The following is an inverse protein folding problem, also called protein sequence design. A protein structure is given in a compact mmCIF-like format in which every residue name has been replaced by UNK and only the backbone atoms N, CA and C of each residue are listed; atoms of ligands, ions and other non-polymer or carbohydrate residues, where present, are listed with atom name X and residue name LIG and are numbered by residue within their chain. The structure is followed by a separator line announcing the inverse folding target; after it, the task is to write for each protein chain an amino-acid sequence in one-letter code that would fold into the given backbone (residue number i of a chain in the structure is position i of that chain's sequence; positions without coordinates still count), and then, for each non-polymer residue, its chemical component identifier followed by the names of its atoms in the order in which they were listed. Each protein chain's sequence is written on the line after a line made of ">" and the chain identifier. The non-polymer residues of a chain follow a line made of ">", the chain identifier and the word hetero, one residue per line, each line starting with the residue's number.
data_IF_768962377188
#
_entry.id   IF_768962377188
#
_cell.length_a   1.000
_cell.length_b   1.000
_cell.length_c   1.000
_cell.angle_alpha   90.00
_cell.angle_beta   90.00
_cell.angle_gamma   90.00
#
_symmetry.space_group_name_H-M   'P 1'
#
loop_
_entity.id
_entity.type
_entity.pdbx_description
1 polymer ?
#
# COMPACT_ATOMS: atom_id res chain seq x y z
N UNK A 1 -3.12 -4.10 -2.51
CA UNK A 1 -3.65 -3.21 -2.57
C UNK A 1 -2.89 -1.58 -2.54
N UNK A 2 -2.31 -1.01 -3.11
CA UNK A 2 -1.12 -0.11 -3.25
C UNK A 2 -1.39 1.53 -4.03
N UNK A 3 -0.34 2.36 -3.39
CA UNK A 3 -0.31 3.30 -4.42
C UNK A 3 1.43 3.43 -4.62
N UNK A 4 1.13 4.04 -5.90
CA UNK A 4 2.74 4.27 -6.37
C UNK A 4 2.84 5.23 -6.88
N UNK A 5 4.03 6.07 -5.85
CA UNK A 5 4.32 7.59 -6.56
C UNK A 5 5.97 7.21 -7.24
N UNK A 6 6.41 7.61 -8.28
CA UNK A 6 7.73 7.46 -8.42
C UNK A 6 8.50 6.09 -8.13
N UNK A 7 9.52 6.10 -7.37
CA UNK A 7 10.05 4.54 -7.19
C UNK A 7 9.34 3.95 -5.48
N UNK A 8 8.41 4.48 -4.95
CA UNK A 8 7.55 4.44 -3.72
C UNK A 8 6.74 4.01 -3.80
N UNK A 9 6.17 2.32 -3.25
CA UNK A 9 5.16 2.28 -3.21
C UNK A 9 4.25 1.63 -1.89
N UNK A 10 3.48 1.83 -1.83
CA UNK A 10 2.70 1.82 -0.33
C UNK A 10 1.11 1.17 -0.16
N UNK A 11 1.62 0.03 0.23
CA UNK A 11 0.66 -0.98 0.41
C UNK A 11 -0.27 -0.87 1.47
N UNK A 12 -1.63 -0.09 1.05
CA UNK A 12 -2.74 -0.07 1.94
C UNK A 12 -3.54 -1.67 2.56
N UNK A 13 -3.63 -1.97 2.05
CA UNK A 13 -4.23 -3.22 2.24
C UNK A 13 -3.35 -4.83 1.65
N UNK A 14 -3.27 -5.86 2.31
CA UNK A 14 -2.13 -7.12 2.02
C UNK A 14 -3.02 -8.00 2.25
N UNK A 15 -2.55 -9.18 1.26
CA UNK A 15 -3.49 -10.57 1.57
C UNK A 15 -1.57 -10.98 1.77
N UNK A 16 -1.47 -11.89 3.27
CA UNK A 16 -0.23 -12.43 3.88
C UNK A 16 -0.36 -13.44 2.97
N UNK A 17 1.50 -13.90 2.85
CA UNK A 17 1.72 -14.80 2.05
C UNK A 17 1.16 -15.07 0.16
N UNK A 18 1.15 -14.27 -0.14
CA UNK A 18 0.54 -13.75 -1.51
C UNK A 18 -0.90 -14.71 -2.15
N UNK A 19 -1.33 -15.69 -0.36
CA UNK A 19 -2.51 -16.57 -1.84
C UNK A 19 -3.63 -15.68 -1.78
N UNK A 20 -4.41 -16.30 -2.73
CA UNK A 20 -5.57 -15.33 -3.45
C UNK A 20 -6.55 -15.89 -2.54
N UNK A 21 -6.54 -16.87 -1.14
CA UNK A 21 -8.02 -17.43 -0.67
C UNK A 21 -7.69 -16.77 0.58
N UNK A 22 -6.46 -15.95 0.71
CA UNK A 22 -6.26 -15.63 2.58
C UNK A 22 -7.00 -14.18 2.21
N UNK A 23 -7.72 -13.72 3.54
CA UNK A 23 -8.11 -12.87 3.57
C UNK A 23 -7.41 -11.25 3.87
N UNK A 24 -7.95 -10.49 3.29
CA UNK A 24 -7.33 -9.03 3.50
C UNK A 24 -7.16 -8.66 4.29
N UNK A 25 -5.98 -8.00 4.76
CA UNK A 25 -5.85 -6.92 6.12
C UNK A 25 -5.58 -6.00 5.86
N UNK A 26 -5.49 -4.65 6.46
CA UNK A 26 -5.51 -3.37 6.31
C UNK A 26 -4.67 -2.87 8.01
N UNK A 27 -3.08 -2.52 7.91
CA UNK A 27 -2.29 -2.52 8.56
C UNK A 27 -2.49 -1.04 9.06
N UNK A 28 -2.61 -0.59 10.62
CA UNK A 28 -2.68 0.64 10.79
C UNK A 28 -1.41 1.26 9.65
N UNK A 29 -0.41 0.83 9.85
CA UNK A 29 0.77 1.88 9.15
C UNK A 29 1.36 0.70 7.78
N UNK A 30 0.80 1.94 6.30
CA UNK A 30 1.13 1.32 5.41
C UNK A 30 2.30 0.34 5.06
N UNK A 31 2.86 -0.50 4.59
CA UNK A 31 4.12 -1.30 4.46
C UNK A 31 4.49 -0.32 3.47
N UNK A 32 5.92 0.22 2.98
CA UNK A 32 6.40 1.12 2.62
C UNK A 32 7.83 0.38 1.85
N UNK A 33 7.59 0.44 0.44
CA UNK A 33 8.77 -0.08 0.10
C UNK A 33 9.46 0.76 -1.61
N UNK A 34 10.54 1.10 -1.62
CA UNK A 34 11.40 1.57 -2.62
C UNK A 34 11.76 0.70 -3.50
N UNK A 35 10.89 0.74 -4.92
CA UNK A 35 11.18 -0.51 -6.07
C UNK A 35 12.41 -0.30 -6.97
N UNK A 36 13.04 0.57 -6.57
CA UNK A 36 14.68 1.01 -7.42
C UNK A 36 15.58 0.27 -6.36
N UNK A 37 15.42 -0.01 -5.10
CA UNK A 37 16.25 -1.11 -4.30
C UNK A 37 15.52 -2.13 -4.04
N UNK A 38 14.56 -2.59 -3.60
CA UNK A 38 13.60 -3.47 -3.50
C UNK A 38 11.85 -3.84 -4.52
N UNK A 39 13.07 -4.52 -5.93
CA UNK A 39 11.69 -4.40 -7.06
C UNK A 39 10.98 -5.56 -6.65
N UNK A 40 11.06 -6.56 -5.46
CA UNK A 40 10.49 -7.65 -5.03
C UNK A 40 9.69 -7.52 -3.94
N UNK A 41 9.92 -6.27 -3.29
CA UNK A 41 8.96 -6.60 -2.00
C UNK A 41 9.05 -6.93 -0.84
N UNK A 42 10.49 -7.88 -0.54
CA UNK A 42 11.18 -8.28 0.36
C UNK A 42 10.83 -7.92 1.23
N UNK A 43 11.58 -6.68 1.79
CA UNK A 43 11.72 -5.88 2.72
C UNK A 43 11.00 -5.59 3.85
N UNK A 44 9.56 -6.53 4.11
CA UNK A 44 8.60 -6.07 4.53
C UNK A 44 8.68 -5.89 6.21
N UNK A 45 8.30 -5.24 7.29
CA UNK A 45 7.96 -5.55 7.90
C UNK A 45 7.74 -6.97 9.14
N UNK A 46 7.31 -7.54 8.28
CA UNK A 46 6.81 -9.03 8.76
C UNK A 46 7.61 -10.19 8.16
N UNK A 47 8.62 -9.83 7.01
CA UNK A 47 9.24 -10.51 6.80
C UNK A 47 10.15 -11.27 7.59
N UNK A 48 10.45 -12.77 7.15
CA UNK A 48 11.66 -13.82 8.48
C UNK A 48 13.02 -13.19 8.13
N UNK A 49 13.12 -12.67 6.64
CA UNK A 49 14.61 -12.79 6.35
C UNK A 49 14.62 -10.97 7.26
N UNK A 50 14.03 -10.28 6.87
CA UNK A 50 14.63 -8.88 7.07
C UNK A 50 13.51 -7.88 7.99
N UNK A 51 12.71 -8.76 9.31
CA UNK A 51 11.99 -8.53 9.74
C UNK A 51 12.15 -7.26 10.42
N UNK A 52 13.54 -6.71 11.57
CA UNK A 52 14.07 -5.93 11.66
C UNK A 52 14.44 -5.23 11.29
N UNK A 53 15.15 -5.23 10.06
CA UNK A 53 15.77 -4.18 9.27
C UNK A 53 14.78 -3.54 8.46
N UNK A 54 13.45 -3.96 7.94
CA UNK A 54 12.23 -3.82 6.96
C UNK A 54 11.49 -2.92 8.47
N UNK A 55 11.45 -3.10 9.64
CA UNK A 55 10.74 -2.46 10.43
C UNK A 55 11.60 -0.73 10.67
N UNK A 56 13.35 -0.76 11.02
CA UNK A 56 13.83 -0.13 10.90
C UNK A 56 13.43 0.79 9.34
N UNK A 57 13.44 0.29 7.96
CA UNK A 57 13.44 0.97 7.06
C UNK A 57 12.16 2.09 7.06
N UNK A 58 11.09 1.41 7.60
CA UNK A 58 9.47 1.73 7.36
C UNK A 58 9.31 2.84 8.36
N UNK A 59 10.44 2.77 9.57
CA UNK A 59 9.96 3.91 10.92
C UNK A 59 10.91 4.85 10.07
N UNK A 60 11.94 4.72 9.43
CA UNK A 60 12.94 6.07 8.99
C UNK A 60 12.14 6.49 7.72
N UNK A 61 11.11 5.77 6.86
CA UNK A 61 10.62 6.18 5.77
C UNK A 61 9.01 6.60 5.60
N UNK A 62 8.57 7.13 7.31
CA UNK A 62 7.37 7.13 7.27
C UNK A 62 6.72 8.37 6.58
N UNK A 63 8.12 9.56 6.34
CA UNK A 63 7.07 10.80 5.68
C UNK A 63 6.77 9.89 3.98
N UNK A 64 6.97 9.23 3.49
CA UNK A 64 6.40 8.25 2.18
C UNK A 64 4.87 8.01 2.25
N UNK A 65 4.15 7.50 3.28
CA UNK A 65 3.10 7.70 3.23
C UNK A 65 2.09 9.38 3.54
N UNK A 66 3.03 10.02 4.21
CA UNK A 66 2.24 11.62 4.31
C UNK A 66 2.24 12.28 3.27
N UNK A 67 3.76 11.84 2.23
CA UNK A 67 3.88 12.46 0.75
C UNK A 67 2.72 11.67 -0.42
N UNK A 68 2.47 10.62 0.12
CA UNK A 68 1.15 10.35 -1.10
C UNK A 68 0.02 10.41 -0.98
N UNK A 69 -0.21 11.18 0.50
CA UNK A 69 -1.72 11.83 0.99
C UNK A 69 -2.39 12.30 -0.49
N UNK A 70 -1.94 13.79 -1.15
CA UNK A 70 -2.57 14.60 -2.15
C UNK A 70 -2.75 13.42 -3.06
N UNK A 71 -2.23 12.57 -3.51
CA UNK A 71 -2.22 11.63 -4.97
C UNK A 71 -3.30 10.78 -4.72
N UNK A 72 -3.79 10.28 -3.07
CA UNK A 72 -4.79 9.41 -2.85
C UNK A 72 -5.72 10.18 -2.80
N UNK A 73 -6.08 11.67 -2.17
CA UNK A 73 -6.84 12.30 -2.78
C UNK A 73 -7.78 12.85 -3.79
N UNK A 74 -6.41 12.96 -4.39
CA UNK A 74 -7.04 13.33 -5.54
C UNK A 74 -7.58 11.88 -6.30
N UNK A 75 -7.61 10.78 -6.41
CA UNK A 75 -7.77 9.57 -6.69
C UNK A 75 -9.26 9.68 -6.06
N UNK A 76 -9.50 9.32 -5.16
CA UNK A 76 -10.54 9.64 -3.90
C UNK A 76 -12.15 10.43 -4.84
N UNK A 77 -11.66 11.87 -4.97
CA UNK A 77 -11.58 12.94 -5.73
C UNK A 77 -12.02 12.07 -7.34
N UNK A 78 -11.37 11.70 -7.33
CA UNK A 78 -11.82 11.33 -9.14
C UNK A 78 -12.95 10.52 -9.36
N UNK A 79 -12.87 9.01 -8.03
CA UNK A 79 -13.67 7.92 -8.04
C UNK A 79 -15.39 8.75 -8.11
N UNK A 80 -15.73 10.26 -7.21
CA UNK A 80 -16.63 10.30 -6.99
C UNK A 80 -16.99 11.60 -7.98
N UNK A 81 -16.02 11.82 -8.74
CA UNK A 81 -16.28 12.69 -10.09
C UNK A 81 -16.80 11.78 -11.15
N UNK A 82 -16.11 10.15 -11.30
CA UNK A 82 -16.58 9.59 -12.57
C UNK A 82 -16.77 8.20 -11.21
N UNK A 83 -18.22 7.87 -10.86
CA UNK A 83 -18.54 6.54 -10.22
C UNK A 83 -18.19 5.60 -11.22
N UNK A 84 -17.74 4.19 -10.47
CA UNK A 84 -17.32 2.96 -11.05
C UNK A 84 -18.88 2.51 -12.09
N UNK A 85 -18.79 2.26 -12.84
CA UNK A 85 -20.06 2.14 -13.69
C UNK A 85 -20.30 0.40 -13.59
N UNK A 86 -19.83 -0.53 -12.84
CA UNK A 86 -20.11 -2.08 -12.32
C UNK A 86 -21.07 -1.69 -11.19
N UNK A 87 -22.10 -1.93 -10.87
CA UNK A 87 -23.41 -1.42 -10.02
C UNK A 87 -23.34 -1.81 -8.24
N UNK A 88 -21.78 -1.87 -8.08
CA UNK A 88 -21.49 -2.15 -6.83
C UNK A 88 -22.04 -1.01 -5.88
N UNK A 89 -21.69 -0.13 -6.41
CA UNK A 89 -22.22 1.79 -5.44
C UNK A 89 -24.11 1.41 -5.71
N UNK A 90 -24.74 0.97 -6.63
CA UNK A 90 -26.30 0.93 -6.84
C UNK A 90 -26.70 0.15 -6.03
N UNK A 91 -26.42 -0.50 -4.56
CA UNK A 91 -27.18 -1.15 -3.80
C UNK A 91 -26.65 -1.29 -2.58
N UNK A 92 -26.80 0.01 -2.03
CA UNK A 92 -26.79 0.08 -0.45
C UNK A 92 -27.76 1.40 0.17
#
# INVERSE_FOLDING_TARGET
>A
MAIRVDAWKMHIGIKKDGSWFNEKTYPSVPYVFNLLMDPQEKMDPESPEWGYIGRKFVAQKLWAPTAGVPFLQAHLKSLQDYPPSQGAIRSA
#
